data_IF_618840117876
#
_entry.id   IF_618840117876
#
_cell.length_a   1.000
_cell.length_b   1.000
_cell.length_c   1.000
_cell.angle_alpha   90.00
_cell.angle_beta   90.00
_cell.angle_gamma   90.00
#
_symmetry.space_group_name_H-M   'P 1'
#
loop_
_entity.id
_entity.type
_entity.pdbx_description
1 polymer ?
#
# COMPACT_ATOMS: atom_id res chain seq x y z
N UNK A 1 -44.83 -49.54 -26.46
CA UNK A 1 -45.01 -48.86 -24.66
C UNK A 1 -43.58 -49.03 -23.97
N UNK A 2 -43.50 -47.62 -23.74
CA UNK A 2 -42.26 -47.08 -22.96
C UNK A 2 -41.90 -48.34 -21.60
N UNK A 3 -40.64 -48.40 -21.23
CA UNK A 3 -40.22 -48.62 -19.97
C UNK A 3 -38.21 -49.38 -19.70
N UNK A 4 -37.37 -48.17 -19.85
CA UNK A 4 -37.34 -46.97 -18.66
C UNK A 4 -35.81 -47.76 -18.04
N UNK A 5 -34.59 -47.77 -18.58
CA UNK A 5 -33.49 -47.68 -17.76
C UNK A 5 -33.16 -46.37 -16.85
N UNK A 6 -32.96 -46.26 -15.23
CA UNK A 6 -32.86 -45.52 -14.58
C UNK A 6 -31.84 -45.45 -14.22
N UNK A 7 -30.78 -45.30 -14.70
CA UNK A 7 -29.08 -45.03 -14.39
C UNK A 7 -28.95 -43.72 -13.80
N UNK A 8 -29.44 -44.10 -12.23
CA UNK A 8 -29.05 -43.09 -11.17
C UNK A 8 -27.83 -42.65 -11.30
N UNK A 9 -27.55 -40.97 -11.12
CA UNK A 9 -26.61 -39.92 -11.69
C UNK A 9 -25.34 -39.99 -10.69
N UNK A 10 -24.06 -40.62 -11.38
CA UNK A 10 -22.93 -40.11 -10.56
C UNK A 10 -22.38 -38.84 -10.71
N UNK A 11 -23.19 -37.73 -9.82
CA UNK A 11 -22.65 -36.66 -10.42
C UNK A 11 -21.11 -36.48 -9.47
N UNK A 12 -20.20 -36.85 -10.02
CA UNK A 12 -18.89 -36.17 -10.24
C UNK A 12 -18.53 -34.83 -10.42
N UNK A 13 -19.02 -33.87 -8.67
CA UNK A 13 -18.50 -32.29 -8.99
C UNK A 13 -16.84 -32.49 -8.75
N UNK A 14 -16.36 -32.38 -10.00
CA UNK A 14 -15.03 -31.70 -10.12
C UNK A 14 -14.71 -30.74 -10.22
N UNK A 15 -14.84 -29.97 -9.06
CA UNK A 15 -14.76 -28.59 -8.85
C UNK A 15 -13.13 -28.19 -9.47
N UNK A 16 -13.09 -28.15 -10.72
CA UNK A 16 -12.16 -27.49 -11.33
C UNK A 16 -12.05 -25.87 -10.93
N UNK A 17 -10.96 -26.01 -9.48
CA UNK A 17 -10.28 -24.45 -9.09
C UNK A 17 -9.39 -23.97 -10.02
N UNK A 18 -10.27 -23.47 -11.12
CA UNK A 18 -9.67 -22.23 -12.13
C UNK A 18 -8.53 -21.20 -11.31
N UNK A 19 -7.18 -21.67 -10.71
CA UNK A 19 -6.24 -20.63 -10.27
C UNK A 19 -5.84 -19.57 -11.13
N UNK A 20 -6.75 -18.85 -11.77
CA UNK A 20 -6.18 -18.21 -12.73
C UNK A 20 -4.70 -17.27 -12.43
N UNK A 21 -3.55 -18.04 -12.42
CA UNK A 21 -2.26 -17.34 -12.56
C UNK A 21 -2.53 -16.35 -13.45
N UNK A 22 -2.23 -15.22 -12.61
CA UNK A 22 -2.06 -14.32 -13.57
C UNK A 22 -1.12 -13.53 -13.91
N UNK A 23 -0.86 -13.55 -14.99
CA UNK A 23 0.50 -13.33 -16.13
C UNK A 23 0.76 -11.97 -16.04
N UNK A 24 2.07 -12.02 -15.28
CA UNK A 24 2.85 -10.91 -14.90
C UNK A 24 3.30 -10.67 -16.63
N UNK A 25 3.67 -9.45 -16.75
CA UNK A 25 4.46 -9.17 -18.05
C UNK A 25 4.99 -8.47 -17.86
N UNK A 26 6.61 -8.43 -17.66
CA UNK A 26 7.57 -7.61 -17.04
C UNK A 26 7.64 -6.61 -17.72
N UNK A 27 7.55 -5.29 -17.96
CA UNK A 27 7.67 -4.34 -19.04
C UNK A 27 9.00 -3.17 -18.35
N UNK A 28 9.83 -3.03 -18.55
CA UNK A 28 10.46 -2.03 -17.70
C UNK A 28 10.33 -1.08 -18.34
N UNK A 29 9.87 -0.48 -17.66
CA UNK A 29 9.08 1.66 -17.45
C UNK A 29 9.62 1.89 -16.97
N UNK A 30 9.13 3.69 -17.05
CA UNK A 30 9.85 5.08 -16.81
C UNK A 30 9.86 5.46 -15.41
N UNK A 31 11.31 5.17 -14.81
CA UNK A 31 11.48 5.49 -13.21
C UNK A 31 10.88 7.32 -12.29
N UNK A 32 10.52 7.16 -12.13
CA UNK A 32 10.29 8.44 -11.58
C UNK A 32 10.48 8.48 -9.85
N UNK A 33 11.05 9.20 -9.95
CA UNK A 33 11.57 10.29 -8.16
C UNK A 33 10.82 11.53 -7.70
N UNK A 34 10.37 11.48 -6.72
CA UNK A 34 10.22 12.90 -6.43
C UNK A 34 10.29 13.00 -4.87
N UNK A 35 10.74 14.18 -4.26
CA UNK A 35 10.47 15.00 -3.17
C UNK A 35 9.46 15.10 -2.85
N UNK A 36 8.91 15.08 -1.33
CA UNK A 36 7.65 15.53 -1.02
C UNK A 36 8.20 16.10 0.73
N UNK A 37 6.96 16.83 1.14
CA UNK A 37 7.19 17.71 2.15
C UNK A 37 6.03 17.83 2.85
N UNK A 38 5.30 17.22 3.86
CA UNK A 38 3.75 17.76 4.48
C UNK A 38 3.85 18.01 5.50
N UNK A 39 2.59 18.62 6.47
CA UNK A 39 3.00 18.84 7.64
C UNK A 39 1.12 18.75 7.85
N UNK A 40 0.63 18.16 8.92
CA UNK A 40 -0.32 18.18 9.73
C UNK A 40 -1.19 19.56 9.68
N UNK A 41 -2.24 20.25 9.42
CA UNK A 41 -2.85 21.62 9.68
C UNK A 41 -2.48 22.38 10.56
N UNK A 42 -2.09 21.71 12.07
CA UNK A 42 -1.48 22.30 12.72
C UNK A 42 0.06 22.39 13.07
N UNK A 43 0.72 22.22 11.73
CA UNK A 43 2.00 21.64 11.81
C UNK A 43 2.96 21.48 12.70
N UNK A 44 1.88 20.42 13.62
CA UNK A 44 2.63 19.48 14.35
C UNK A 44 3.46 18.27 14.06
N UNK A 45 2.76 17.64 13.04
CA UNK A 45 3.15 16.47 12.44
C UNK A 45 4.05 16.74 10.73
N UNK A 46 4.83 16.69 10.85
CA UNK A 46 5.65 16.97 9.21
C UNK A 46 6.19 16.06 9.01
N UNK A 47 6.12 15.81 7.91
CA UNK A 47 7.31 14.65 7.22
C UNK A 47 8.04 15.52 6.26
N UNK A 48 9.08 14.89 6.06
CA UNK A 48 9.81 15.10 4.32
C UNK A 48 10.90 13.94 3.86
N UNK A 49 10.96 14.15 2.72
CA UNK A 49 11.82 12.68 2.15
C UNK A 49 11.69 12.27 0.82
N UNK A 50 12.00 11.37 0.24
CA UNK A 50 11.82 10.70 -1.21
C UNK A 50 11.19 9.51 -1.48
N UNK A 51 10.35 9.54 -2.32
CA UNK A 51 9.00 8.52 -2.75
C UNK A 51 10.01 8.34 -4.60
N UNK A 52 10.32 6.98 -4.83
CA UNK A 52 10.66 6.63 -5.94
C UNK A 52 9.74 5.32 -6.51
N UNK A 53 9.73 5.72 -7.54
CA UNK A 53 8.93 4.19 -8.08
C UNK A 53 9.00 4.21 -9.49
N UNK A 54 8.99 2.61 -9.96
CA UNK A 54 9.19 2.28 -11.63
C UNK A 54 8.32 0.72 -12.06
N UNK A 55 7.36 1.36 -13.31
CA UNK A 55 6.94 0.45 -13.40
C UNK A 55 7.31 -0.81 -13.47
N UNK A 56 7.04 -2.12 -13.04
CA UNK A 56 7.47 -3.07 -13.00
C UNK A 56 7.14 -4.29 -13.89
N UNK A 57 5.52 -3.98 -14.55
CA UNK A 57 4.66 -4.56 -15.67
C UNK A 57 3.46 -4.49 -15.46
N UNK A 58 2.42 -5.43 -15.76
CA UNK A 58 1.07 -5.13 -15.66
C UNK A 58 0.26 -6.61 -15.04
N UNK A 59 -1.13 -6.41 -14.00
CA UNK A 59 -1.52 -7.75 -14.05
C UNK A 59 -2.79 -7.44 -13.56
N UNK A 60 -4.00 -7.70 -13.66
CA UNK A 60 -5.04 -7.70 -13.68
C UNK A 60 -5.52 -6.69 -14.48
N UNK A 61 -5.00 -6.27 -15.92
CA UNK A 61 -5.37 -4.98 -16.72
C UNK A 61 -4.54 -4.06 -16.46
N UNK A 62 -3.98 -3.97 -15.21
CA UNK A 62 -3.27 -2.64 -14.59
C UNK A 62 -2.05 -2.64 -14.28
N UNK A 63 -1.10 -1.21 -14.86
CA UNK A 63 0.39 -1.39 -14.50
C UNK A 63 0.40 -1.53 -12.89
N UNK A 64 2.04 -2.16 -12.76
CA UNK A 64 2.92 -3.09 -11.73
C UNK A 64 3.65 -1.76 -11.43
N UNK A 65 4.14 -1.23 -10.13
CA UNK A 65 5.32 -0.56 -9.37
C UNK A 65 5.75 -1.17 -8.64
N UNK A 66 6.81 -1.39 -8.59
CA UNK A 66 7.86 -1.35 -7.33
C UNK A 66 8.40 0.19 -6.97
N UNK A 67 8.72 -0.08 -5.67
CA UNK A 67 8.79 1.46 -4.94
C UNK A 67 9.30 1.80 -4.09
N UNK A 68 10.27 2.93 -3.70
CA UNK A 68 11.58 2.44 -3.18
C UNK A 68 11.19 4.18 -2.13
N UNK A 69 11.07 4.37 -0.77
CA UNK A 69 11.04 5.75 -0.28
C UNK A 69 12.25 5.50 0.98
N UNK A 70 12.20 6.96 1.26
CA UNK A 70 12.97 7.25 2.35
C UNK A 70 12.48 8.83 3.16
N UNK A 71 11.86 8.99 4.25
CA UNK A 71 11.68 9.73 4.99
C UNK A 71 11.81 9.81 5.96
N UNK A 72 11.85 11.57 6.19
CA UNK A 72 12.20 11.57 8.03
C UNK A 72 10.86 12.25 8.17
N UNK A 73 10.72 12.04 9.68
CA UNK A 73 8.98 12.03 10.30
C UNK A 73 9.10 13.23 11.86
N UNK A 74 8.92 14.10 12.04
CA UNK A 74 9.09 15.15 13.17
C UNK A 74 7.53 15.32 13.72
N UNK A 75 7.75 15.82 15.23
CA UNK A 75 6.68 15.85 15.82
C UNK A 75 7.34 17.26 16.34
N UNK A 76 6.95 18.21 15.75
CA UNK A 76 7.41 19.89 15.88
C UNK A 76 6.73 20.38 17.23
N UNK A 77 5.98 19.81 17.96
CA UNK A 77 4.90 20.13 18.79
C UNK A 77 5.09 19.80 20.48
N UNK A 78 4.69 20.44 21.25
CA UNK A 78 4.82 19.70 22.96
C UNK A 78 3.36 19.51 23.82
N UNK A 79 2.72 18.37 22.65
CA UNK A 79 1.61 17.99 22.90
C UNK A 79 1.28 16.77 23.06
N UNK A 80 2.49 15.90 23.58
CA UNK A 80 2.77 14.18 23.91
C UNK A 80 1.90 13.11 22.54
N UNK A 81 1.71 13.65 21.66
CA UNK A 81 1.38 13.01 20.43
C UNK A 81 2.25 13.04 19.26
N UNK A 82 3.18 11.73 19.14
CA UNK A 82 4.15 11.49 18.05
C UNK A 82 3.75 11.65 16.53
N UNK A 83 4.39 11.94 15.56
CA UNK A 83 3.75 11.89 14.49
C UNK A 83 4.41 10.38 13.82
N UNK A 84 3.72 10.06 12.79
CA UNK A 84 3.77 8.45 12.05
C UNK A 84 2.97 9.24 10.46
N UNK A 85 3.94 8.49 9.66
CA UNK A 85 3.82 8.45 8.35
C UNK A 85 2.91 6.85 8.15
N UNK A 86 2.19 7.32 7.07
CA UNK A 86 1.30 6.24 6.99
C UNK A 86 0.91 5.83 5.17
N UNK A 87 0.35 4.37 4.56
CA UNK A 87 0.10 4.44 3.82
C UNK A 87 -1.00 3.60 3.30
N UNK A 88 -1.67 4.37 2.11
CA UNK A 88 -2.51 3.27 1.35
C UNK A 88 -2.60 2.67 0.26
N UNK A 89 -2.36 1.33 -0.39
CA UNK A 89 -2.14 0.85 -1.54
C UNK A 89 -2.63 -0.01 -2.03
N UNK A 90 -3.14 -0.49 -3.36
CA UNK A 90 -3.46 -1.64 -3.51
C UNK A 90 -1.99 -2.90 -4.05
N UNK A 91 -2.22 -3.77 -3.86
CA UNK A 91 -1.15 -5.01 -4.18
C UNK A 91 -1.62 -5.88 -4.75
N UNK A 92 -1.10 -6.52 -6.06
CA UNK A 92 -1.47 -7.71 -6.48
C UNK A 92 -0.94 -8.79 -5.53
N UNK A 93 -1.34 -9.48 -5.28
CA UNK A 93 -1.73 -10.92 -4.25
C UNK A 93 -2.55 -12.09 -4.72
N UNK A 94 -2.08 -13.00 -4.42
CA UNK A 94 -2.86 -14.10 -4.84
C UNK A 94 -3.90 -14.19 -5.86
N UNK A 95 -3.86 -13.86 -7.13
CA UNK A 95 -4.27 -13.11 -8.24
C UNK A 95 -5.14 -12.29 -8.11
N UNK A 96 -5.43 -11.46 -7.61
CA UNK A 96 -5.94 -10.29 -7.41
C UNK A 96 -5.53 -8.95 -6.76
N UNK A 97 -6.14 -7.95 -6.78
CA UNK A 97 -6.14 -6.90 -6.45
C UNK A 97 -6.45 -6.50 -4.91
N UNK A 98 -5.06 -6.36 -4.01
CA UNK A 98 -5.63 -6.06 -2.42
C UNK A 98 -5.64 -5.15 -2.10
N UNK A 99 -6.45 -4.73 -1.12
CA UNK A 99 -6.34 -3.34 -0.71
C UNK A 99 -5.76 -3.44 0.61
N UNK A 100 -4.94 -2.32 1.03
CA UNK A 100 -3.56 -2.06 1.78
C UNK A 100 -4.29 -0.78 2.84
N UNK A 101 -4.98 -0.56 3.90
CA UNK A 101 -5.29 0.43 4.53
C UNK A 101 -4.58 1.23 5.64
N UNK A 102 -4.09 2.41 5.08
CA UNK A 102 -3.42 2.87 6.74
C UNK A 102 -2.12 2.38 7.55
N UNK A 103 -1.35 1.65 6.29
CA UNK A 103 -0.14 0.41 6.89
C UNK A 103 1.07 1.77 7.33
N UNK A 104 0.99 2.06 8.82
CA UNK A 104 2.33 2.58 9.48
C UNK A 104 3.27 2.32 8.80
N UNK A 105 4.00 3.57 8.29
CA UNK A 105 5.08 3.10 7.49
C UNK A 105 6.71 3.36 8.85
N UNK A 106 6.29 4.56 9.89
CA UNK A 106 7.05 4.65 10.56
C UNK A 106 6.40 6.11 11.25
N UNK A 107 7.17 6.36 12.46
CA UNK A 107 6.91 7.79 13.60
C UNK A 107 8.11 7.57 14.01
N UNK A 108 8.26 8.76 14.59
CA UNK A 108 9.45 8.90 15.96
C UNK A 108 8.28 8.40 17.13
N UNK A 109 9.00 8.24 17.81
CA UNK A 109 8.65 7.39 19.42
C UNK A 109 8.64 8.15 20.14
N UNK A 110 8.70 9.20 20.66
CA UNK A 110 8.97 9.95 21.83
C UNK A 110 7.71 10.92 22.16
N UNK A 111 7.41 11.43 21.22
CA UNK A 111 6.48 12.96 20.89
C UNK A 111 7.81 13.82 21.39
N UNK A 112 6.86 15.16 21.16
CA UNK A 112 7.52 16.39 21.31
C UNK A 112 9.32 16.83 21.20
N UNK A 113 9.71 17.45 20.10
CA UNK A 113 10.80 18.02 20.19
C UNK A 113 12.84 16.69 20.32
N UNK A 114 12.06 15.49 19.78
CA UNK A 114 12.99 14.57 20.35
C UNK A 114 13.65 14.01 18.62
N UNK A 115 14.28 12.48 18.97
CA UNK A 115 14.55 12.73 17.64
C UNK A 115 14.22 12.09 16.64
N UNK A 116 14.24 12.90 15.40
CA UNK A 116 12.84 12.37 14.03
C UNK A 116 13.12 11.02 14.20
N UNK A 117 11.88 10.47 13.71
CA UNK A 117 11.75 9.25 12.96
C UNK A 117 11.94 8.93 11.63
N UNK A 118 12.36 7.59 11.22
CA UNK A 118 12.80 7.43 9.98
C UNK A 118 12.08 6.31 9.49
N UNK A 119 11.29 6.44 8.35
CA UNK A 119 10.91 5.61 7.28
C UNK A 119 11.25 5.16 6.13
N UNK A 120 12.26 3.86 5.92
CA UNK A 120 12.39 3.96 4.45
C UNK A 120 12.65 2.53 4.16
N UNK A 121 11.93 2.06 3.31
CA UNK A 121 11.72 0.89 2.39
C UNK A 121 11.30 0.95 1.25
N UNK A 122 11.03 -0.41 0.50
CA UNK A 122 10.45 -1.05 -0.37
C UNK A 122 9.03 -1.33 -0.18
N UNK A 123 8.32 -0.76 -1.55
CA UNK A 123 7.21 -1.66 -1.52
C UNK A 123 7.21 -2.53 -3.21
N UNK A 124 6.85 -3.50 -3.65
CA UNK A 124 6.76 -4.41 -4.59
C UNK A 124 5.41 -4.40 -4.99
N UNK A 125 5.34 -4.72 -6.61
CA UNK A 125 3.65 -5.00 -6.75
C UNK A 125 2.40 -4.65 -6.53
N UNK A 126 2.84 -3.31 -6.40
CA UNK A 126 1.97 -2.17 -5.86
C UNK A 126 1.42 -1.14 -6.70
N UNK A 127 0.45 -0.20 -6.77
CA UNK A 127 -0.53 0.77 -7.42
C UNK A 127 -1.15 1.60 -6.44
N UNK A 128 -1.66 2.56 -6.68
CA UNK A 128 -2.79 3.17 -6.32
C UNK A 128 -1.71 3.79 -4.75
N UNK A 129 -0.85 3.83 -4.73
CA UNK A 129 -0.29 4.45 -3.13
C UNK A 129 -0.38 5.69 -2.95
N UNK A 130 -0.68 6.03 -1.52
CA UNK A 130 -1.13 7.50 -1.21
C UNK A 130 -0.14 7.51 0.34
N UNK A 131 0.81 8.75 0.66
CA UNK A 131 1.13 8.28 1.83
C UNK A 131 0.72 9.67 2.82
N UNK A 132 0.09 9.74 4.17
CA UNK A 132 -0.46 10.70 4.82
C UNK A 132 0.54 10.81 5.97
N UNK A 133 0.66 11.73 6.32
CA UNK A 133 1.33 12.46 7.87
C UNK A 133 -0.04 12.71 8.56
N UNK A 134 0.39 11.73 9.96
CA UNK A 134 -0.91 11.92 10.85
C UNK A 134 -0.42 12.03 12.49
N UNK A 135 -0.64 12.53 13.15
CA UNK A 135 -0.34 11.96 14.68
C UNK A 135 -0.65 10.67 15.20
N UNK A 136 0.05 10.11 15.85
CA UNK A 136 -0.04 8.47 16.36
C UNK A 136 -1.30 8.63 17.04
N UNK A 137 -2.00 7.58 16.53
CA UNK A 137 -3.49 7.34 17.11
C UNK A 137 -4.21 8.42 16.66
N UNK A 138 -4.74 9.09 15.87
CA UNK A 138 -5.33 10.39 15.78
C UNK A 138 -5.61 10.24 14.20
N UNK A 139 -6.49 9.53 13.61
CA UNK A 139 -6.90 9.33 11.80
C UNK A 139 -7.40 10.74 11.74
N UNK A 140 -7.83 11.81 12.33
CA UNK A 140 -8.76 12.92 12.05
C UNK A 140 -7.15 13.92 11.77
N UNK A 141 -6.40 13.56 12.16
CA UNK A 141 -5.04 14.87 11.88
C UNK A 141 -4.80 14.61 10.54
N UNK A 142 -4.71 13.15 9.90
CA UNK A 142 -3.81 12.51 8.38
C UNK A 142 -4.47 13.85 7.24
N UNK A 143 -2.49 14.28 7.02
CA UNK A 143 -3.20 15.18 5.47
C UNK A 143 -1.90 14.34 4.60
N UNK A 144 -2.99 14.50 3.51
CA UNK A 144 -2.08 13.52 2.21
C UNK A 144 -0.91 14.26 1.56
N UNK A 145 -0.07 13.59 1.08
CA UNK A 145 1.24 14.49 0.70
C UNK A 145 0.88 13.95 -1.19
N UNK A 146 0.39 13.15 -1.65
CA UNK A 146 -0.11 13.18 -2.60
C UNK A 146 -1.35 11.84 -2.79
#
# INVERSE_FOLDING_TARGET
>A
MVNGITLKGIGKKLAVATATAGLVIAVSGQAQAANYYQSTYDGCASVGGSYNYWQVGTAGGYPLYDTNWDFAIADNCADGKGAGLYTTYQKWENGSWNYHGYTKLGADSNGANDTPGYAKSKGYSVRDVKLYVCFVGDGNSCVALF
#
